data_IF_663661281320
#
_entry.id   IF_663661281320
#
_cell.length_a   1.000
_cell.length_b   1.000
_cell.length_c   1.000
_cell.angle_alpha   90.00
_cell.angle_beta   90.00
_cell.angle_gamma   90.00
#
_symmetry.space_group_name_H-M   'P 1'
#
loop_
_entity.id
_entity.type
_entity.pdbx_description
1 polymer ?
#
# COMPACT_ATOMS: atom_id res chain seq x y z
N UNK A 1 -8.52 -20.98 15.83
CA UNK A 1 -8.24 -20.76 14.35
C UNK A 1 -8.19 -19.93 13.56
N UNK A 2 -9.23 -20.49 12.66
CA UNK A 2 -9.44 -20.09 11.21
C UNK A 2 -10.99 -19.17 11.35
N UNK A 3 -11.81 -19.24 12.56
CA UNK A 3 -12.89 -18.18 12.56
C UNK A 3 -12.63 -16.90 13.14
N UNK A 4 -11.46 -16.73 13.63
CA UNK A 4 -10.38 -15.30 13.72
C UNK A 4 -9.77 -14.76 12.82
N UNK A 5 -9.07 -15.93 11.89
CA UNK A 5 -8.26 -15.35 11.16
C UNK A 5 -8.51 -14.39 10.05
N UNK A 6 -7.81 -13.15 10.06
CA UNK A 6 -8.05 -12.05 9.26
C UNK A 6 -6.85 -12.22 8.14
N UNK A 7 -7.19 -11.62 7.02
CA UNK A 7 -6.25 -11.76 6.52
C UNK A 7 -5.07 -10.68 6.27
N UNK A 8 -3.46 -10.72 5.88
CA UNK A 8 -2.56 -10.12 6.43
C UNK A 8 -3.17 -8.47 6.07
N UNK A 9 -3.05 -7.73 6.10
CA UNK A 9 -3.49 -6.45 5.43
C UNK A 9 -1.93 -5.19 6.27
N UNK A 10 -2.08 -4.44 5.01
CA UNK A 10 -0.86 -3.27 4.80
C UNK A 10 -1.29 -2.05 4.35
N UNK A 11 -0.84 -1.01 5.01
CA UNK A 11 -1.41 0.39 4.84
C UNK A 11 0.05 1.32 4.56
N UNK A 12 0.05 2.30 4.25
CA UNK A 12 0.94 3.25 3.84
C UNK A 12 0.78 3.92 5.58
N UNK A 13 2.29 4.23 5.73
CA UNK A 13 3.05 5.00 7.17
C UNK A 13 2.99 6.27 6.94
N UNK A 14 2.56 6.88 8.22
CA UNK A 14 2.51 8.91 7.89
C UNK A 14 3.69 9.50 7.50
N UNK A 15 3.32 10.46 6.38
CA UNK A 15 4.48 11.16 5.17
C UNK A 15 5.28 11.70 5.83
N UNK A 16 4.98 12.04 7.40
CA UNK A 16 6.23 12.83 8.20
C UNK A 16 7.17 12.19 8.45
N UNK A 17 7.38 10.64 8.47
CA UNK A 17 8.25 9.98 8.80
C UNK A 17 9.25 9.66 7.45
N UNK A 18 10.55 9.98 8.34
CA UNK A 18 11.61 10.05 7.12
C UNK A 18 12.10 8.76 6.53
N UNK A 19 11.89 7.71 6.95
CA UNK A 19 11.71 6.53 6.73
C UNK A 19 10.34 6.34 5.90
N UNK A 20 9.50 6.69 5.62
CA UNK A 20 8.30 6.55 4.97
C UNK A 20 7.99 5.63 3.69
N UNK A 21 8.79 6.50 2.80
CA UNK A 21 8.71 6.34 1.06
C UNK A 21 10.34 5.87 0.81
N UNK A 22 10.71 5.03 0.24
CA UNK A 22 11.86 4.78 -0.28
C UNK A 22 11.92 3.22 -1.77
N UNK A 23 13.31 3.40 -2.33
CA UNK A 23 13.43 1.99 -2.80
C UNK A 23 14.12 1.31 -2.06
N UNK A 24 13.82 -0.10 -2.21
CA UNK A 24 14.32 -1.33 -1.61
C UNK A 24 15.61 -1.74 -2.62
N UNK A 25 16.32 -1.68 -2.08
CA UNK A 25 17.51 -2.72 -2.96
C UNK A 25 16.60 -3.68 -3.45
N UNK A 26 16.99 -3.94 -4.97
CA UNK A 26 16.37 -5.15 -5.23
C UNK A 26 16.77 -6.76 -5.04
N UNK A 27 18.01 -6.74 -4.80
CA UNK A 27 18.94 -8.10 -4.29
C UNK A 27 18.41 -8.56 -3.08
N UNK A 28 17.15 -7.42 -2.15
CA UNK A 28 16.64 -7.56 -0.75
C UNK A 28 15.51 -8.14 -1.03
N UNK A 29 14.95 -7.90 -2.16
CA UNK A 29 13.71 -8.42 -2.23
C UNK A 29 13.44 -10.13 -2.99
N UNK A 30 13.24 -10.86 -1.83
CA UNK A 30 12.74 -12.29 -1.20
C UNK A 30 11.34 -12.46 -2.32
N UNK A 31 10.35 -11.99 -2.67
CA UNK A 31 9.19 -12.76 -2.54
C UNK A 31 7.89 -11.15 -3.12
N UNK A 32 7.43 -11.77 -4.65
CA UNK A 32 6.68 -10.44 -4.60
C UNK A 32 5.09 -11.00 -4.12
N UNK A 33 4.34 -10.29 -4.01
CA UNK A 33 2.60 -10.52 -3.64
C UNK A 33 1.86 -9.73 -4.52
N UNK A 34 1.13 -10.31 -4.61
CA UNK A 34 -0.47 -9.69 -5.12
C UNK A 34 -1.00 -8.88 -4.12
N UNK A 35 -1.36 -7.55 -4.67
CA UNK A 35 -1.77 -6.41 -3.42
C UNK A 35 -3.54 -6.46 -3.65
N UNK A 36 -4.33 -6.53 -3.18
CA UNK A 36 -5.99 -5.89 -3.04
C UNK A 36 -6.43 -5.17 -2.21
N UNK A 37 -6.83 -3.88 -2.88
CA UNK A 37 -7.62 -2.83 -2.19
C UNK A 37 -8.41 -3.54 -0.97
N UNK A 38 -8.71 -3.16 0.02
CA UNK A 38 -9.51 -3.54 1.02
C UNK A 38 -10.67 -2.18 0.81
N UNK A 39 -11.70 -2.43 0.03
CA UNK A 39 -12.51 -1.63 -0.62
C UNK A 39 -13.45 -0.71 0.99
N UNK A 40 -13.81 -1.37 1.72
CA UNK A 40 -14.84 -1.34 2.63
C UNK A 40 -13.67 -0.61 3.68
N UNK A 41 -12.44 -0.38 3.11
CA UNK A 41 -11.52 1.00 4.07
C UNK A 41 -11.35 2.23 3.82
N UNK A 42 -12.61 2.52 2.35
CA UNK A 42 -12.26 3.50 1.65
C UNK A 42 -10.67 4.12 1.43
N UNK A 43 -10.86 5.32 0.79
CA UNK A 43 -9.73 5.84 -0.18
C UNK A 43 -9.16 6.97 0.82
N UNK A 44 -7.69 7.56 1.23
CA UNK A 44 -6.78 8.42 1.26
C UNK A 44 -6.74 9.37 0.55
N UNK A 45 -5.86 10.87 0.50
CA UNK A 45 -5.53 11.34 0.08
C UNK A 45 -4.28 11.11 0.27
N UNK A 46 -3.48 11.11 -0.66
CA UNK A 46 -1.62 10.96 -0.85
C UNK A 46 -1.06 11.88 -1.16
N UNK A 47 -0.42 12.88 -0.06
CA UNK A 47 0.09 14.38 -0.53
C UNK A 47 1.36 13.94 -1.38
N UNK A 48 1.27 12.89 -2.26
CA UNK A 48 2.68 12.51 -2.60
C UNK A 48 2.88 13.65 -4.38
N UNK A 49 3.71 13.61 -4.31
CA UNK A 49 4.62 14.33 -6.24
C UNK A 49 3.82 13.15 -6.96
N UNK A 50 3.23 13.75 -8.27
CA UNK A 50 2.72 13.28 -9.64
C UNK A 50 3.79 12.19 -9.57
N UNK A 51 3.17 11.04 -9.61
CA UNK A 51 3.98 9.60 -9.99
C UNK A 51 3.54 9.22 -11.90
N UNK A 52 4.45 9.11 -12.24
CA UNK A 52 4.71 8.88 -13.60
C UNK A 52 3.79 7.64 -14.22
N UNK A 53 3.15 6.75 -13.02
CA UNK A 53 2.26 5.54 -12.79
C UNK A 53 0.67 5.83 -12.53
N UNK A 54 0.75 7.24 -12.01
CA UNK A 54 -0.58 7.07 -11.96
C UNK A 54 -1.58 7.83 -13.31
N UNK A 55 -2.20 7.85 -13.37
CA UNK A 55 -3.60 8.77 -14.47
C UNK A 55 -4.12 10.43 -14.31
N UNK A 56 -3.91 11.35 -14.69
CA UNK A 56 -4.12 12.65 -14.43
C UNK A 56 -5.32 12.95 -13.59
N UNK A 57 -5.47 13.94 -12.78
CA UNK A 57 -6.02 13.39 -11.58
C UNK A 57 -6.31 12.67 -10.29
N UNK A 58 -5.94 11.40 -10.59
CA UNK A 58 -6.14 10.88 -9.77
C UNK A 58 -4.92 11.07 -8.42
N UNK A 59 -5.53 11.32 -7.20
CA UNK A 59 -4.63 12.14 -6.01
C UNK A 59 -5.37 11.34 -4.65
N UNK A 60 -5.42 10.01 -4.98
CA UNK A 60 -6.33 9.53 -3.86
C UNK A 60 -5.86 7.74 -3.93
N UNK A 61 -5.51 6.92 -2.84
CA UNK A 61 -5.63 5.92 -3.10
C UNK A 61 -6.02 5.11 -2.10
N UNK A 62 -6.07 3.54 -1.72
CA UNK A 62 -6.86 3.07 -1.15
C UNK A 62 -5.70 3.33 0.51
N UNK A 63 -6.59 2.88 1.39
CA UNK A 63 -6.00 3.12 2.82
C UNK A 63 -5.60 2.00 3.39
N UNK A 64 -5.49 0.54 2.89
CA UNK A 64 -5.25 -0.47 3.36
C UNK A 64 -5.17 -1.30 1.89
N UNK A 65 -4.34 -2.38 1.76
CA UNK A 65 -4.39 -3.43 1.13
C UNK A 65 -4.32 -4.66 1.56
N UNK A 66 -5.30 -6.22 0.77
CA UNK A 66 -5.03 -7.50 1.76
C UNK A 66 -3.48 -7.71 0.71
N UNK A 67 -2.66 -8.41 1.65
CA UNK A 67 -1.55 -9.08 0.71
C UNK A 67 -1.90 -10.99 0.66
N UNK A 68 -1.80 -10.77 -1.05
CA UNK A 68 -1.85 -12.16 -1.26
C UNK A 68 -1.12 -12.76 -1.61
N UNK A 69 -1.04 -14.03 -0.88
CA UNK A 69 0.55 -15.38 -1.34
C UNK A 69 0.00 -16.61 -2.43
#
# INVERSE_FOLDING_TARGET
>A
GFKSARLPKIGFVPEDDEGAFGFVDPSLVLRACHLTPVFSAGRTLLDFSPSAARHPGEDKDWVNYYVMM
#
